data_IF_528152915113
#
_entry.id   IF_528152915113
#
_cell.length_a   1.000
_cell.length_b   1.000
_cell.length_c   1.000
_cell.angle_alpha   90.00
_cell.angle_beta   90.00
_cell.angle_gamma   90.00
#
_symmetry.space_group_name_H-M   'P 1'
#
loop_
_entity.id
_entity.type
_entity.pdbx_description
1 polymer ?
#
# COMPACT_ATOMS: atom_id res chain seq x y z
N UNK A 1 18.76 -5.61 48.75
CA UNK A 1 18.76 -4.41 48.02
C UNK A 1 20.13 -4.60 47.14
N UNK A 2 20.99 -5.03 47.23
CA UNK A 2 22.15 -5.34 46.18
C UNK A 2 21.80 -6.25 45.08
N UNK A 3 21.01 -7.39 45.01
CA UNK A 3 20.44 -8.13 43.67
C UNK A 3 19.73 -7.67 42.80
N UNK A 4 18.95 -6.16 43.11
CA UNK A 4 18.10 -5.39 42.49
C UNK A 4 18.98 -4.91 41.86
N UNK A 5 20.41 -3.96 42.39
CA UNK A 5 21.36 -3.34 41.28
C UNK A 5 21.94 -4.18 40.51
N UNK A 6 22.21 -5.26 40.39
CA UNK A 6 22.95 -6.24 39.47
C UNK A 6 22.05 -6.90 38.91
N UNK A 7 20.83 -6.89 38.67
CA UNK A 7 19.51 -7.28 37.60
C UNK A 7 19.80 -6.10 37.11
N UNK A 8 19.35 -4.65 37.33
CA UNK A 8 19.40 -3.20 36.79
C UNK A 8 20.02 -3.24 35.84
N UNK A 9 21.61 -3.46 36.22
CA UNK A 9 22.98 -3.58 35.20
C UNK A 9 22.83 -4.27 34.15
N UNK A 10 22.80 -5.63 34.83
CA UNK A 10 22.18 -6.36 33.26
C UNK A 10 22.04 -6.31 32.42
N UNK A 11 20.42 -5.80 32.62
CA UNK A 11 19.73 -5.56 31.48
C UNK A 11 19.77 -4.47 30.94
N UNK A 12 20.84 -3.37 31.34
CA UNK A 12 20.93 -2.15 30.79
C UNK A 12 22.17 -2.49 29.23
N UNK A 13 22.98 -3.52 30.49
CA UNK A 13 23.84 -3.94 29.20
C UNK A 13 23.01 -4.91 28.06
N UNK A 14 22.30 -5.75 27.94
CA UNK A 14 21.40 -6.64 27.44
C UNK A 14 21.43 -5.47 26.41
N UNK A 15 20.31 -4.89 26.88
CA UNK A 15 20.16 -3.53 25.70
C UNK A 15 20.22 -2.72 25.12
N UNK A 16 21.63 -2.12 25.59
CA UNK A 16 23.05 -1.74 24.78
C UNK A 16 23.45 -2.22 23.92
N UNK A 17 23.88 -3.85 23.74
CA UNK A 17 24.17 -4.80 23.11
C UNK A 17 23.32 -4.89 21.93
N UNK A 18 21.81 -5.06 22.35
CA UNK A 18 21.18 -5.63 21.22
C UNK A 18 21.32 -4.23 20.39
N UNK A 19 20.96 -2.73 21.11
CA UNK A 19 21.26 -1.48 20.20
C UNK A 19 22.08 -1.43 19.26
N UNK A 20 23.53 -1.72 19.93
CA UNK A 20 24.74 -1.72 18.75
C UNK A 20 24.76 -2.91 17.75
N UNK A 21 24.08 -4.03 18.09
CA UNK A 21 23.94 -4.63 16.80
C UNK A 21 22.84 -4.15 15.86
N UNK A 22 22.20 -3.44 15.92
CA UNK A 22 20.99 -3.03 14.88
C UNK A 22 22.16 -1.87 14.62
N UNK A 23 22.83 -0.90 14.86
CA UNK A 23 23.77 -0.51 14.26
C UNK A 23 24.57 -0.56 13.61
N UNK A 24 25.05 -1.56 13.79
CA UNK A 24 26.28 -2.61 13.06
C UNK A 24 25.49 -2.71 11.58
N UNK A 25 24.52 -3.43 12.02
CA UNK A 25 23.29 -4.11 10.68
C UNK A 25 23.38 -2.63 8.97
N UNK A 26 22.84 -1.82 10.51
CA UNK A 26 22.21 -0.62 9.41
C UNK A 26 23.84 0.24 8.95
N UNK A 27 24.75 0.30 9.59
CA UNK A 27 26.06 0.70 9.19
C UNK A 27 26.53 -0.67 7.54
N UNK A 28 26.48 -1.31 7.82
CA UNK A 28 26.45 -2.70 6.99
C UNK A 28 25.84 -2.56 6.10
N UNK A 29 24.42 -2.45 5.62
CA UNK A 29 23.63 -1.91 4.69
C UNK A 29 23.70 -0.48 4.41
N UNK A 30 24.36 0.29 4.72
CA UNK A 30 24.57 1.31 4.01
C UNK A 30 25.78 1.61 3.54
N UNK A 31 27.28 0.57 3.84
CA UNK A 31 28.19 0.61 3.27
C UNK A 31 27.96 -0.23 1.61
N UNK A 32 26.65 -1.58 1.96
CA UNK A 32 26.74 -2.29 0.76
C UNK A 32 26.01 -1.42 -0.36
N UNK A 33 25.06 -0.47 -0.16
CA UNK A 33 24.49 0.33 -0.79
C UNK A 33 25.37 1.00 -1.26
N UNK A 34 26.57 1.84 -1.21
CA UNK A 34 27.20 2.71 -1.30
C UNK A 34 28.33 2.15 -2.72
N UNK A 35 28.69 0.67 -2.00
CA UNK A 35 29.25 -0.02 -2.93
C UNK A 35 28.34 -0.28 -4.07
N UNK A 36 27.20 -0.83 -4.23
CA UNK A 36 26.93 -1.20 -5.25
C UNK A 36 26.05 0.04 -6.02
N UNK A 37 26.08 1.51 -5.48
CA UNK A 37 25.64 2.67 -6.35
C UNK A 37 27.59 2.73 -6.95
N UNK A 38 28.55 2.44 -6.80
CA UNK A 38 29.69 2.72 -7.20
C UNK A 38 29.91 1.67 -8.95
N UNK A 39 29.16 1.23 -9.24
CA UNK A 39 29.51 -0.14 -9.94
C UNK A 39 28.54 0.41 -11.17
N UNK A 40 27.83 1.54 -11.20
CA UNK A 40 27.07 2.27 -12.57
C UNK A 40 27.81 3.13 -12.67
N UNK A 41 28.83 3.25 -12.84
CA UNK A 41 29.35 4.42 -14.11
C UNK A 41 28.85 4.29 -15.46
N UNK A 42 28.21 5.54 -15.50
CA UNK A 42 27.75 5.23 -17.03
C UNK A 42 28.84 5.49 -17.88
N UNK A 43 28.92 4.33 -18.76
CA UNK A 43 30.28 4.06 -19.85
C UNK A 43 29.47 5.40 -20.82
N UNK A 44 30.57 6.03 -21.18
CA UNK A 44 30.44 7.33 -22.58
C UNK A 44 30.03 6.54 -23.63
N UNK A 45 28.61 6.65 -23.68
CA UNK A 45 27.94 6.30 -25.06
C UNK A 45 28.24 7.18 -26.05
N UNK A 46 29.35 7.09 -26.75
CA UNK A 46 29.98 7.42 -28.04
C UNK A 46 28.74 7.63 -28.94
N UNK A 47 28.18 8.41 -28.37
CA UNK A 47 26.74 8.98 -29.88
C UNK A 47 27.60 9.11 -31.10
N UNK A 48 27.60 8.01 -31.63
CA UNK A 48 27.45 7.78 -33.43
C UNK A 48 26.56 9.00 -33.79
N UNK A 49 26.81 10.26 -34.58
CA UNK A 49 26.09 10.78 -35.07
C UNK A 49 25.27 10.12 -36.23
N UNK A 50 24.25 9.24 -36.00
CA UNK A 50 23.27 8.99 -36.96
C UNK A 50 22.51 10.12 -37.66
N UNK A 51 22.63 9.93 -38.60
CA UNK A 51 21.70 11.00 -40.03
C UNK A 51 20.33 10.77 -39.27
N UNK A 52 19.63 12.52 -38.78
CA UNK A 52 18.54 12.13 -38.74
C UNK A 52 17.38 11.49 -39.70
N UNK A 53 16.71 10.39 -39.76
CA UNK A 53 16.54 9.87 -40.57
C UNK A 53 15.17 10.20 -39.99
N UNK A 54 14.26 11.00 -41.00
CA UNK A 54 12.82 11.78 -40.69
C UNK A 54 11.98 10.34 -40.72
N UNK A 55 11.64 9.72 -39.37
CA UNK A 55 10.77 8.70 -39.47
C UNK A 55 9.59 9.68 -39.11
N UNK A 56 8.94 9.74 -39.87
CA UNK A 56 6.78 10.25 -39.76
C UNK A 56 6.51 9.27 -39.26
N UNK A 57 6.61 9.69 -37.67
CA UNK A 57 5.55 8.83 -36.74
C UNK A 57 4.05 9.16 -37.06
N UNK A 58 3.22 8.51 -37.98
CA UNK A 58 2.00 8.42 -38.27
C UNK A 58 1.24 9.04 -36.60
N UNK A 59 1.59 10.04 -36.00
CA UNK A 59 0.77 10.08 -34.85
C UNK A 59 -0.82 9.64 -34.74
N UNK A 60 -0.69 9.09 -34.66
CA UNK A 60 -2.55 7.86 -34.59
C UNK A 60 -3.53 8.49 -33.22
N UNK A 61 -4.10 10.11 -33.65
CA UNK A 61 -5.04 10.57 -32.51
C UNK A 61 -5.29 9.84 -31.54
N UNK A 62 -4.50 9.60 -30.61
CA UNK A 62 -4.72 8.90 -29.16
C UNK A 62 -6.00 9.17 -28.70
N UNK A 63 -7.01 8.29 -28.48
CA UNK A 63 -8.25 8.09 -28.25
C UNK A 63 -8.45 8.83 -26.91
N UNK A 64 -9.56 9.92 -26.98
CA UNK A 64 -9.58 10.91 -25.43
C UNK A 64 -9.95 9.91 -24.32
N UNK A 65 -8.96 10.41 -23.32
CA UNK A 65 -8.49 9.38 -22.04
C UNK A 65 -10.00 9.30 -21.71
N UNK A 66 -10.49 8.10 -21.34
CA UNK A 66 -11.80 7.64 -20.61
C UNK A 66 -11.56 8.73 -19.53
N UNK A 67 -12.89 9.10 -18.98
CA UNK A 67 -13.32 10.35 -17.95
C UNK A 67 -12.62 9.67 -16.56
N UNK A 68 -11.83 10.43 -15.52
CA UNK A 68 -11.51 10.28 -14.10
C UNK A 68 -12.83 8.98 -13.95
N UNK A 69 -12.54 7.87 -13.62
CA UNK A 69 -13.31 7.14 -12.85
C UNK A 69 -13.40 7.25 -11.13
N UNK A 70 -14.50 8.35 -10.72
CA UNK A 70 -14.31 8.85 -9.52
C UNK A 70 -14.98 7.53 -8.22
N UNK A 71 -14.74 7.77 -6.93
CA UNK A 71 -15.20 6.67 -6.37
C UNK A 71 -16.56 7.56 -5.88
N UNK A 72 -17.75 6.72 -5.47
CA UNK A 72 -18.78 7.62 -4.86
C UNK A 72 -18.36 8.48 -3.47
N UNK A 73 -18.78 9.53 -3.58
CA UNK A 73 -18.73 10.22 -2.29
C UNK A 73 -19.53 9.63 -1.57
N UNK A 74 -20.56 9.12 -1.36
CA UNK A 74 -21.16 8.58 0.08
C UNK A 74 -20.10 7.21 0.72
N UNK A 75 -19.36 6.20 -0.24
CA UNK A 75 -18.26 5.57 0.03
C UNK A 75 -17.09 6.26 0.86
N UNK A 76 -16.40 7.35 -0.39
CA UNK A 76 -15.44 7.74 0.41
C UNK A 76 -15.09 8.69 1.61
N UNK A 77 -17.15 9.20 2.19
CA UNK A 77 -17.07 9.34 3.25
C UNK A 77 -17.28 8.46 4.64
N UNK A 78 -18.00 7.36 3.75
CA UNK A 78 -17.88 6.16 4.94
C UNK A 78 -16.65 5.75 5.47
N UNK A 79 -15.55 5.92 4.25
CA UNK A 79 -13.99 5.18 4.74
C UNK A 79 -13.32 6.20 5.00
N UNK A 80 -13.63 7.24 4.84
CA UNK A 80 -12.67 8.54 5.88
C UNK A 80 -13.28 8.80 7.42
N UNK A 81 -14.94 8.31 7.41
CA UNK A 81 -15.26 8.21 8.66
C UNK A 81 -14.78 7.18 9.44
N UNK A 82 -14.86 5.81 9.12
CA UNK A 82 -13.71 4.94 9.60
C UNK A 82 -12.91 5.12 10.25
N UNK A 83 -11.62 5.54 9.40
CA UNK A 83 -10.15 6.31 9.27
C UNK A 83 -9.80 7.07 10.13
N UNK A 84 -10.92 8.25 10.51
CA UNK A 84 -11.21 9.65 11.01
C UNK A 84 -12.28 9.17 12.66
N UNK A 85 -12.75 8.41 13.15
CA UNK A 85 -13.19 7.40 14.31
C UNK A 85 -12.14 7.29 15.40
N UNK A 86 -12.45 8.12 16.33
CA UNK A 86 -11.57 7.85 17.45
C UNK A 86 -11.21 6.71 18.30
N UNK A 87 -10.08 6.85 19.00
CA UNK A 87 -9.51 5.49 19.32
C UNK A 87 -10.89 5.21 21.00
N UNK A 88 -11.69 4.27 20.98
CA UNK A 88 -12.48 4.38 22.51
C UNK A 88 -11.59 2.59 22.91
N UNK A 89 -10.92 1.83 22.45
CA UNK A 89 -10.38 0.88 22.74
C UNK A 89 -9.17 0.61 23.96
N UNK A 90 -9.28 -0.62 24.50
CA UNK A 90 -8.07 -1.02 25.87
C UNK A 90 -6.91 -1.07 25.13
N UNK A 91 -6.25 -1.11 24.18
CA UNK A 91 -5.35 -1.05 23.10
C UNK A 91 -5.85 -0.36 21.88
N UNK A 92 -4.11 0.05 21.19
CA UNK A 92 -3.72 0.29 20.37
C UNK A 92 -3.68 -0.73 18.99
N UNK A 93 -3.71 -1.96 19.11
CA UNK A 93 -3.72 -2.77 18.21
C UNK A 93 -5.45 -3.47 18.31
N UNK A 94 -6.01 -3.46 19.13
CA UNK A 94 -7.90 -3.72 18.99
C UNK A 94 -8.24 -2.56 18.06
N UNK A 95 -7.80 -1.22 18.31
CA UNK A 95 -8.48 -0.88 17.32
C UNK A 95 -8.14 -0.68 15.85
N UNK A 96 -7.04 -0.82 15.43
CA UNK A 96 -6.84 -0.96 14.36
C UNK A 96 -7.19 -2.14 13.56
N UNK A 97 -7.29 -3.44 14.81
CA UNK A 97 -8.25 -4.83 13.78
C UNK A 97 -9.59 -4.23 13.76
N UNK A 98 -9.76 -3.46 14.64
CA UNK A 98 -11.58 -3.14 14.53
C UNK A 98 -11.96 -2.44 12.82
N UNK A 99 -11.11 -0.85 12.92
CA UNK A 99 -10.66 -0.08 11.46
C UNK A 99 -10.54 -1.16 10.05
N UNK A 100 -9.79 -2.01 10.03
CA UNK A 100 -9.64 -3.00 9.02
C UNK A 100 -10.62 -3.78 8.85
N UNK A 101 -11.47 -4.44 9.87
CA UNK A 101 -12.35 -4.96 9.51
C UNK A 101 -14.00 -4.14 9.13
N UNK A 102 -13.80 -3.30 9.67
CA UNK A 102 -15.06 -2.01 8.69
C UNK A 102 -14.24 -1.59 7.34
N UNK A 103 -13.24 -1.35 7.45
CA UNK A 103 -12.96 -0.81 6.42
C UNK A 103 -13.31 -2.33 5.16
N UNK A 104 -12.80 -3.51 5.36
CA UNK A 104 -12.74 -4.48 4.46
C UNK A 104 -14.09 -5.14 4.26
N UNK A 105 -15.16 -4.56 4.91
CA UNK A 105 -16.19 -4.68 4.39
C UNK A 105 -17.08 -3.52 3.43
N UNK A 106 -16.76 -2.50 3.79
CA UNK A 106 -16.87 -0.99 2.94
C UNK A 106 -15.84 -1.65 1.11
N UNK A 107 -14.91 -2.29 1.65
CA UNK A 107 -14.03 -2.17 0.20
C UNK A 107 -14.76 -3.66 -0.27
N UNK A 108 -15.37 -4.25 0.60
CA UNK A 108 -16.32 -5.56 -0.31
C UNK A 108 -17.48 -5.34 -0.85
N UNK A 109 -18.08 -4.01 -0.26
CA UNK A 109 -19.55 -3.40 -1.28
C UNK A 109 -19.22 -2.54 -2.58
N UNK A 110 -17.47 -2.28 -2.88
CA UNK A 110 -17.36 -1.67 -3.57
C UNK A 110 -17.64 -1.90 -4.87
N UNK A 111 -17.78 -1.33 -6.19
CA UNK A 111 -17.83 -1.94 -7.76
C UNK A 111 -16.35 -2.42 -7.63
N UNK A 112 -16.47 -3.02 -9.07
CA UNK A 112 -15.39 -3.40 -8.93
C UNK A 112 -14.16 -2.33 -10.06
N UNK A 113 -14.99 -1.54 -11.16
CA UNK A 113 -14.47 0.06 -10.97
C UNK A 113 -14.34 0.82 -10.55
N UNK A 114 -14.69 1.11 -9.21
CA UNK A 114 -14.54 2.30 -8.14
C UNK A 114 -13.36 1.54 -7.01
N UNK A 115 -13.42 0.36 -6.78
CA UNK A 115 -12.49 -0.77 -6.40
C UNK A 115 -10.54 -0.32 -6.92
N UNK A 116 -10.92 -0.08 -7.99
CA UNK A 116 -9.49 -0.61 -9.16
C UNK A 116 -9.08 1.18 -8.70
N UNK A 117 -9.95 2.15 -9.16
CA UNK A 117 -9.39 3.45 -9.19
C UNK A 117 -8.79 3.89 -7.63
N UNK A 118 -10.12 3.65 -6.38
CA UNK A 118 -9.50 3.71 -4.90
C UNK A 118 -8.22 2.87 -4.90
N UNK A 119 -8.02 1.63 -4.83
CA UNK A 119 -6.60 1.00 -4.50
C UNK A 119 -5.62 1.78 -5.74
N UNK A 120 -5.68 2.12 -6.58
CA UNK A 120 -4.52 2.56 -7.48
C UNK A 120 -4.46 4.42 -6.90
N UNK A 121 -5.48 5.24 -6.36
CA UNK A 121 -5.38 5.74 -5.29
C UNK A 121 -4.67 5.78 -3.94
N UNK A 122 -4.85 4.96 -3.37
CA UNK A 122 -4.58 4.30 -2.01
C UNK A 122 -2.86 3.89 -2.01
N UNK A 123 -2.60 3.18 -3.22
CA UNK A 123 -1.05 2.79 -3.60
C UNK A 123 -0.46 3.66 -3.96
N UNK A 124 -0.29 4.73 -4.66
CA UNK A 124 0.25 5.93 -4.44
C UNK A 124 -0.05 7.30 -3.90
N UNK A 125 -0.21 7.41 -2.81
CA UNK A 125 0.01 8.52 -1.54
C UNK A 125 0.05 9.77 -2.29
N UNK A 126 -0.92 10.63 -2.86
CA UNK A 126 -0.47 12.33 -2.94
C UNK A 126 -0.20 12.98 -1.66
N UNK A 127 0.25 14.02 -1.53
CA UNK A 127 0.27 14.90 -0.02
C UNK A 127 -0.72 15.47 0.07
N UNK A 128 -1.18 16.20 -1.13
CA UNK A 128 -2.77 16.45 -0.58
C UNK A 128 -4.09 15.47 -0.69
N UNK A 129 -3.96 14.65 -0.43
CA UNK A 129 -4.78 13.34 -0.52
C UNK A 129 -5.10 12.80 0.90
N UNK A 130 -6.04 13.55 1.34
CA UNK A 130 -6.20 13.62 3.13
C UNK A 130 -6.55 12.20 3.01
N UNK A 131 -7.63 11.47 2.39
CA UNK A 131 -7.80 9.97 2.49
C UNK A 131 -6.55 8.50 2.70
N UNK A 132 -5.84 9.27 1.41
CA UNK A 132 -4.34 8.25 1.08
C UNK A 132 -3.67 8.74 2.34
N UNK A 133 -3.52 9.85 2.79
CA UNK A 133 -2.46 10.28 3.96
C UNK A 133 -2.91 9.65 4.89
N UNK A 134 -3.82 9.06 5.73
CA UNK A 134 -4.89 8.91 6.44
C UNK A 134 -4.53 6.87 6.81
N UNK A 135 -5.15 6.73 5.38
CA UNK A 135 -4.40 5.62 5.58
C UNK A 135 -3.19 4.98 5.36
N UNK A 136 -1.94 5.75 4.63
CA UNK A 136 -0.71 5.37 4.96
C UNK A 136 0.04 5.36 6.45
N UNK A 137 -0.97 6.05 7.03
CA UNK A 137 -0.61 5.62 8.86
C UNK A 137 -0.68 4.31 9.66
N UNK A 138 -1.44 3.08 8.76
CA UNK A 138 -1.74 1.68 8.78
C UNK A 138 -0.96 1.17 8.48
N UNK A 139 0.15 0.14 9.88
CA UNK A 139 1.07 -0.68 9.10
C UNK A 139 1.24 -1.06 7.89
N UNK A 140 2.38 -1.44 7.64
CA UNK A 140 2.82 -2.18 5.91
C UNK A 140 1.63 -3.34 5.47
N UNK A 141 1.94 -4.56 6.69
CA UNK A 141 1.45 -5.83 6.32
C UNK A 141 -0.27 -5.13 6.18
N UNK A 142 -0.90 -4.44 6.81
CA UNK A 142 -2.16 -4.22 7.18
C UNK A 142 -2.88 -3.46 5.86
N UNK A 143 -1.85 -2.37 5.27
CA UNK A 143 -1.98 -1.82 3.67
C UNK A 143 -2.21 -3.13 2.97
N UNK A 144 -1.35 -3.79 2.50
CA UNK A 144 -0.91 -4.55 1.66
C UNK A 144 -2.00 -5.42 1.99
N UNK A 145 -2.42 -6.33 3.23
CA UNK A 145 -4.07 -6.78 3.01
C UNK A 145 -5.37 -6.24 2.36
N UNK A 146 -5.24 -4.83 3.00
CA UNK A 146 -6.45 -4.11 2.62
C UNK A 146 -6.31 -3.86 0.79
N UNK A 147 -5.27 -3.22 0.28
CA UNK A 147 -4.88 -3.22 -1.05
C UNK A 147 -5.53 -4.87 -2.00
N UNK A 148 -5.10 -5.74 -1.05
CA UNK A 148 -5.38 -6.76 -2.00
C UNK A 148 -7.00 -7.27 -2.21
N UNK A 149 -8.04 -7.07 -0.89
CA UNK A 149 -8.73 -6.72 -0.93
C UNK A 149 -9.75 -6.36 -2.00
N UNK A 150 -9.28 -4.87 -2.37
CA UNK A 150 -9.76 -4.05 -3.74
C UNK A 150 -8.90 -4.91 -4.89
N UNK A 151 -7.66 -5.16 -4.97
CA UNK A 151 -7.29 -5.94 -6.24
C UNK A 151 -8.51 -7.46 -6.32
N UNK A 152 -9.31 -7.84 -5.46
CA UNK A 152 -10.13 -8.86 -6.11
C UNK A 152 -11.25 -8.92 -6.13
N UNK A 153 -11.65 -7.17 -6.42
CA UNK A 153 -12.99 -7.19 -6.96
C UNK A 153 -14.20 -7.41 -7.67
N UNK A 154 -12.54 -7.56 -9.04
CA UNK A 154 -13.52 -8.34 -9.76
C UNK A 154 -13.85 -9.75 -9.95
N UNK A 155 -12.49 -10.32 -9.27
CA UNK A 155 -13.23 -11.98 -9.04
C UNK A 155 -14.60 -12.07 -8.06
N UNK A 156 -14.45 -11.49 -7.18
CA UNK A 156 -15.87 -11.94 -6.16
C UNK A 156 -17.44 -11.53 -6.86
N UNK A 157 -16.87 -10.04 -7.92
CA UNK A 157 -18.59 -10.37 -8.53
C UNK A 157 -18.77 -11.03 -9.32
N UNK A 158 -17.47 -11.60 -9.67
CA UNK A 158 -17.23 -13.01 -11.15
C UNK A 158 -18.05 -13.76 -10.06
N UNK A 159 -17.56 -14.42 -9.33
CA UNK A 159 -18.25 -15.79 -8.16
C UNK A 159 -19.74 -15.12 -7.95
N UNK A 160 -20.28 -14.04 -7.44
CA UNK A 160 -21.40 -13.29 -7.05
C UNK A 160 -22.28 -13.66 -8.08
N UNK A 161 -21.88 -13.20 -9.46
CA UNK A 161 -22.67 -13.72 -10.72
C UNK A 161 -22.99 -14.83 -10.91
N UNK A 162 -21.85 -15.77 -10.45
CA UNK A 162 -21.86 -17.35 -10.63
C UNK A 162 -22.98 -18.31 -9.63
N UNK A 163 -22.72 -17.48 -8.44
CA UNK A 163 -23.56 -18.04 -7.52
C UNK A 163 -25.33 -17.49 -8.00
N UNK A 164 -25.32 -16.44 -8.42
CA UNK A 164 -26.42 -16.18 -8.72
C UNK A 164 -27.20 -17.16 -10.12
N UNK A 165 -26.49 -17.49 -11.25
CA UNK A 165 -26.90 -18.06 -12.30
C UNK A 165 -27.31 -19.59 -11.37
N UNK A 166 -26.54 -20.03 -10.62
CA UNK A 166 -26.84 -21.49 -10.09
C UNK A 166 -27.83 -21.76 -9.11
N UNK A 167 -28.35 -20.40 -8.49
CA UNK A 167 -30.13 -20.81 -7.35
C UNK A 167 -30.50 -20.36 -8.29
N UNK A 168 -30.34 -19.92 -9.92
CA UNK A 168 -32.24 -19.41 -11.11
C UNK A 168 -32.28 -21.56 -11.67
N UNK A 169 -31.41 -21.81 -11.50
CA UNK A 169 -31.67 -23.52 -12.59
C UNK A 169 -32.04 -24.69 -11.55
N UNK A 170 -32.22 -24.32 -10.12
CA UNK A 170 -32.58 -25.14 -9.00
C UNK A 170 -33.96 -25.07 -9.06
N UNK A 171 -34.68 -23.95 -9.55
CA UNK A 171 -36.27 -23.82 -8.94
C UNK A 171 -37.19 -24.45 -10.00
N UNK A 172 -36.78 -24.99 -11.12
CA UNK A 172 -37.46 -25.84 -11.73
C UNK A 172 -37.80 -27.03 -11.68
#
# INVERSE_FOLDING_TARGET
>A
MRELDTCLRDLVEAVRAAYQATLAHDALVRAVIIELTQLEEPQPTTVRASEPSLVFVRVEPQPAAPAPVTVNAAAEQAITSVLTSEQSERTISDAFDRKETELRTLFCALRPLEAAALRKRLAQPRAEDDLATRFSRFAIERRVRLLGVLADARRREALQQARGMRSMRGAR
#
